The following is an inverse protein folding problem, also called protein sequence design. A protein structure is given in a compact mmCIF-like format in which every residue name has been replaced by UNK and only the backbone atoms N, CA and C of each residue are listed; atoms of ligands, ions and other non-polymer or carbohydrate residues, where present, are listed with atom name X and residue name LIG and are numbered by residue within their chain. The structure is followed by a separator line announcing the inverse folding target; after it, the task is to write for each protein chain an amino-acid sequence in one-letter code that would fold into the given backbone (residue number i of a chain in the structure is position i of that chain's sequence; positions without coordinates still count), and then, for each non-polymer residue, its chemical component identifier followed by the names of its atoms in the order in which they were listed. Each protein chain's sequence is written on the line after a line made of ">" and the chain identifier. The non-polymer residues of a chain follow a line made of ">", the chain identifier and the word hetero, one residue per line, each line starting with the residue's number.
data_IF_740670011259
#
_entry.id   IF_740670011259
#
_cell.length_a   1.000
_cell.length_b   1.000
_cell.length_c   1.000
_cell.angle_alpha   90.00
_cell.angle_beta   90.00
_cell.angle_gamma   90.00
#
_symmetry.space_group_name_H-M   'P 1'
#
loop_
_entity.id
_entity.type
_entity.pdbx_description
1 polymer ?
#
# COMPACT_ATOMS: atom_id res chain seq x y z
N UNK A 1 37.76 9.34 1.87
CA UNK A 1 36.78 8.86 1.24
C UNK A 1 35.34 9.28 1.46
N UNK A 2 35.12 10.06 0.61
CA UNK A 2 33.98 10.59 0.87
C UNK A 2 31.96 9.90 0.71
N UNK A 3 31.44 9.35 1.51
CA UNK A 3 30.56 8.69 1.24
C UNK A 3 29.37 9.44 0.73
N UNK A 4 29.17 9.55 -0.46
CA UNK A 4 27.98 10.57 -1.40
C UNK A 4 26.68 9.60 -1.00
N UNK A 5 25.96 10.04 0.35
CA UNK A 5 24.72 9.37 0.30
C UNK A 5 23.82 10.27 -0.41
N UNK A 6 23.26 9.20 -1.40
CA UNK A 6 22.33 9.06 -2.76
C UNK A 6 21.06 8.85 -1.89
N UNK A 7 20.39 10.41 -2.08
CA UNK A 7 19.10 10.98 -1.69
C UNK A 7 18.12 10.41 -2.79
N UNK A 8 17.42 9.37 -2.55
CA UNK A 8 16.44 8.55 -3.54
C UNK A 8 15.35 9.44 -3.12
N UNK A 9 15.01 10.73 -3.98
CA UNK A 9 14.07 11.44 -4.30
C UNK A 9 12.77 10.66 -5.28
N UNK A 10 11.89 9.86 -4.09
CA UNK A 10 10.79 9.12 -4.99
C UNK A 10 9.68 10.07 -5.59
N UNK A 11 9.91 10.17 -6.74
CA UNK A 11 8.29 10.87 -7.77
C UNK A 11 7.42 10.38 -6.98
N UNK A 12 6.88 11.60 -6.80
CA UNK A 12 5.42 12.61 -6.88
C UNK A 12 4.25 12.05 -8.01
N UNK A 13 3.78 11.04 -8.12
CA UNK A 13 2.35 11.21 -9.33
C UNK A 13 1.85 12.15 -8.61
N UNK A 14 1.77 13.19 -10.23
CA UNK A 14 0.51 14.20 -10.19
C UNK A 14 -0.63 13.26 -11.04
N UNK A 15 -2.02 13.34 -10.07
CA UNK A 15 -3.01 13.06 -10.73
C UNK A 15 -4.40 14.06 -10.29
N UNK A 16 -4.53 14.48 -11.10
CA UNK A 16 -5.82 15.66 -10.96
C UNK A 16 -6.74 15.17 -10.39
N UNK A 17 -7.22 15.66 -9.74
CA UNK A 17 -9.18 16.12 -9.58
C UNK A 17 -10.14 14.92 -9.29
N UNK A 18 -10.36 14.74 -7.78
CA UNK A 18 -11.68 15.03 -7.59
C UNK A 18 -11.67 14.42 -5.73
N UNK A 19 -11.31 16.12 -5.25
CA UNK A 19 -11.45 15.94 -3.45
C UNK A 19 -10.16 15.51 -2.92
N UNK A 20 -9.52 16.91 -2.02
CA UNK A 20 -8.64 15.89 -0.78
C UNK A 20 -8.45 15.39 0.08
N UNK A 21 -9.33 13.97 -0.10
CA UNK A 21 -10.02 12.93 0.93
C UNK A 21 -9.26 11.87 0.90
N UNK A 22 -9.12 11.22 2.14
CA UNK A 22 -8.30 10.29 1.92
C UNK A 22 -8.66 8.75 1.28
N UNK A 23 -8.13 8.22 0.24
CA UNK A 23 -8.14 7.49 -0.47
C UNK A 23 -9.07 6.20 -0.07
N UNK A 24 -10.25 5.82 -0.09
CA UNK A 24 -10.94 4.66 0.15
C UNK A 24 -10.30 3.06 -0.17
N UNK A 25 -10.51 1.96 1.17
CA UNK A 25 -9.73 0.94 0.86
C UNK A 25 -9.42 0.47 -0.04
N UNK A 26 -10.63 0.33 -1.65
CA UNK A 26 -10.89 -0.47 -2.62
C UNK A 26 -10.17 0.31 -3.53
N UNK A 27 -9.45 1.76 -3.50
CA UNK A 27 -8.71 2.72 -4.42
C UNK A 27 -7.81 2.03 -5.08
N UNK A 28 -7.53 2.33 -6.04
CA UNK A 28 -6.14 1.42 -6.84
C UNK A 28 -4.74 2.81 -6.45
N UNK A 29 -4.84 3.59 -5.93
CA UNK A 29 -3.96 4.12 -5.09
C UNK A 29 -3.51 3.53 -3.70
N UNK A 30 -4.82 2.87 -2.82
CA UNK A 30 -4.46 2.06 -1.59
C UNK A 30 -3.66 0.74 -1.92
N UNK A 31 -4.38 0.66 -2.99
CA UNK A 31 -4.46 -0.96 -3.36
C UNK A 31 -2.64 -1.02 -3.86
N UNK A 32 -2.11 -0.82 -5.22
CA UNK A 32 -0.66 -0.21 -5.24
C UNK A 32 0.17 0.00 -4.27
N UNK A 33 -0.10 0.87 -3.48
CA UNK A 33 0.83 1.34 -1.92
C UNK A 33 0.71 -0.23 -1.07
N UNK A 34 0.04 -0.78 -0.61
CA UNK A 34 -0.27 -1.91 0.04
C UNK A 34 0.62 -3.29 -0.73
N UNK A 35 0.36 -3.34 -2.15
CA UNK A 35 1.38 -4.48 -2.92
C UNK A 35 2.88 -4.00 -2.96
N UNK A 36 3.23 -2.75 -3.12
CA UNK A 36 4.69 -2.15 -3.00
C UNK A 36 4.90 -2.40 -1.53
N UNK A 37 4.23 -2.09 -0.12
CA UNK A 37 4.55 -2.44 1.07
C UNK A 37 4.99 -4.07 1.43
N UNK A 38 3.82 -4.63 0.94
CA UNK A 38 4.45 -6.22 0.78
C UNK A 38 5.21 -6.66 0.28
N UNK A 39 5.42 -6.30 -1.09
CA UNK A 39 6.87 -6.48 -1.77
C UNK A 39 7.78 -5.98 -1.17
N UNK A 40 8.34 -4.91 -0.52
CA UNK A 40 9.28 -4.84 0.21
C UNK A 40 9.55 -5.28 1.57
N UNK A 41 8.69 -5.70 1.97
CA UNK A 41 8.72 -6.30 3.30
C UNK A 41 8.96 -7.93 3.47
N UNK A 42 8.49 -8.51 2.12
CA UNK A 42 9.02 -9.88 1.72
C UNK A 42 10.59 -9.84 1.34
N UNK A 43 10.56 -9.09 0.37
CA UNK A 43 12.43 -8.15 0.38
C UNK A 43 13.13 -8.20 1.13
N UNK A 44 12.90 -7.29 2.29
CA UNK A 44 14.06 -8.00 3.41
C UNK A 44 14.13 -9.21 4.01
N UNK A 45 13.24 -10.35 3.87
CA UNK A 45 13.29 -11.81 4.04
C UNK A 45 13.84 -12.74 3.06
N UNK A 46 13.62 -12.04 2.10
CA UNK A 46 14.16 -13.07 1.36
C UNK A 46 13.73 -12.19 -0.55
N UNK A 47 14.82 -12.73 -1.39
CA UNK A 47 14.40 -12.53 -2.61
C UNK A 47 13.13 -12.73 -3.56
N UNK A 48 11.92 -11.88 -3.97
CA UNK A 48 11.02 -12.69 -4.49
C UNK A 48 11.07 -12.53 -5.96
N UNK A 49 10.94 -13.79 -6.66
CA UNK A 49 10.84 -14.41 -8.25
C UNK A 49 10.17 -13.16 -8.93
N UNK A 50 10.74 -12.82 -9.86
CA UNK A 50 9.99 -11.94 -10.91
C UNK A 50 8.68 -12.16 -11.54
N UNK A 51 8.41 -13.34 -11.32
CA UNK A 51 7.22 -13.86 -11.84
C UNK A 51 6.34 -14.24 -10.86
N UNK A 52 6.47 -13.92 -9.65
CA UNK A 52 5.37 -13.71 -8.66
C UNK A 52 4.99 -12.41 -8.51
N UNK A 53 3.52 -12.52 -9.20
CA UNK A 53 2.46 -11.29 -9.32
C UNK A 53 1.77 -11.15 -7.23
N UNK A 54 1.77 -10.02 -7.08
CA UNK A 54 0.84 -9.60 -5.98
C UNK A 54 -0.20 -8.95 -6.11
N UNK A 55 -1.35 -9.67 -5.56
CA UNK A 55 -2.69 -8.60 -6.01
C UNK A 55 -3.45 -8.61 -4.11
N UNK A 56 -4.03 -7.32 -4.63
CA UNK A 56 -4.42 -7.00 -3.10
C UNK A 56 -6.23 -7.43 -3.53
N UNK A 57 -6.85 -8.48 -3.28
CA UNK A 57 -8.23 -9.16 -3.52
C UNK A 57 -9.14 -8.73 -2.24
N UNK A 58 -10.59 -8.93 -2.45
CA UNK A 58 -11.46 -8.88 -1.50
C UNK A 58 -11.71 -7.46 -0.42
N UNK A 59 -11.37 -6.50 -0.85
CA UNK A 59 -11.22 -5.31 0.14
C UNK A 59 -12.39 -5.41 0.55
N UNK A 60 -12.67 -4.37 1.65
CA UNK A 60 -13.37 -4.40 2.58
C UNK A 60 -13.15 -3.09 3.38
N UNK A 61 -13.93 -1.95 3.82
CA UNK A 61 -13.77 -1.17 4.67
C UNK A 61 -14.24 -1.75 6.05
N UNK A 62 -13.66 -2.01 7.66
CA UNK A 62 -14.60 -2.25 8.42
C UNK A 62 -14.83 -1.23 9.20
N UNK A 63 -14.24 -0.06 9.48
CA UNK A 63 -14.36 1.09 10.27
C UNK A 63 -14.40 2.54 9.40
N UNK A 64 -14.23 3.90 9.68
CA UNK A 64 -13.84 5.15 9.02
C UNK A 64 -14.22 6.38 10.48
N UNK A 65 -13.20 6.67 10.43
CA UNK A 65 -13.38 7.78 11.67
C UNK A 65 -13.40 8.83 10.93
N UNK A 66 -14.13 9.43 10.81
CA UNK A 66 -15.00 10.90 10.09
C UNK A 66 -14.02 12.09 10.80
N UNK A 67 -14.00 12.01 11.73
CA UNK A 67 -12.78 13.10 12.30
C UNK A 67 -11.64 12.90 12.15
N UNK A 68 -11.13 12.45 12.16
CA UNK A 68 -9.58 12.12 11.30
C UNK A 68 -9.18 11.77 10.12
N UNK A 69 -10.11 11.92 9.28
CA UNK A 69 -10.49 10.99 7.68
C UNK A 69 -9.82 10.08 7.79
N UNK A 70 -9.66 8.25 8.52
CA UNK A 70 -9.06 7.90 8.50
C UNK A 70 -10.11 6.54 7.78
N UNK A 71 -9.61 5.70 7.30
CA UNK A 71 -10.14 4.53 7.10
C UNK A 71 -9.40 3.29 7.81
N UNK A 72 -10.22 2.27 8.09
CA UNK A 72 -9.82 0.59 8.71
C UNK A 72 -10.14 -0.06 7.51
N UNK A 73 -8.98 -1.16 6.91
CA UNK A 73 -9.96 -1.98 5.51
C UNK A 73 -9.03 -2.78 6.11
N UNK A 74 -9.58 -4.51 5.59
CA UNK A 74 -9.32 -5.77 5.47
C UNK A 74 -9.53 -6.03 4.10
N UNK A 75 -8.36 -7.15 3.64
CA UNK A 75 -8.20 -7.06 2.31
C UNK A 75 -7.43 -9.38 2.24
N UNK A 76 -7.16 -9.36 1.33
CA UNK A 76 -6.73 -11.04 0.75
C UNK A 76 -5.31 -10.24 0.22
N UNK A 77 -4.38 -10.39 0.41
CA UNK A 77 -3.52 -10.46 0.15
C UNK A 77 -2.41 -11.80 -1.43
N UNK A 78 -3.26 -11.82 -2.15
CA UNK A 78 -2.75 -12.79 -2.98
C UNK A 78 -1.80 -12.91 -3.95
N UNK A 79 -0.56 -14.08 -3.82
CA UNK A 79 0.36 -14.51 -4.18
C UNK A 79 0.02 -15.24 -5.33
N UNK A 80 0.84 -15.33 -7.11
CA UNK A 80 0.71 -15.71 -7.75
C UNK A 80 1.47 -16.09 -8.87
N UNK A 81 1.68 -17.22 -9.01
CA UNK A 81 2.90 -17.76 -10.18
C UNK A 81 2.13 -18.97 -11.02
N UNK A 82 2.58 -19.24 -11.98
CA UNK A 82 2.01 -20.38 -12.54
C UNK A 82 1.33 -21.54 -12.64
N UNK A 83 2.08 -22.47 -11.40
CA UNK A 83 1.23 -23.44 -10.66
C UNK A 83 1.14 -22.97 -9.56
N UNK A 84 0.79 -21.51 -8.86
CA UNK A 84 1.05 -21.63 -7.47
C UNK A 84 0.00 -20.34 -7.32
N UNK A 85 -0.94 -20.47 -6.90
CA UNK A 85 -1.96 -19.24 -6.28
C UNK A 85 -1.74 -19.26 -4.60
N UNK A 86 -1.83 -18.46 -3.50
CA UNK A 86 -1.70 -18.53 -2.00
C UNK A 86 -2.07 -17.10 -1.88
N UNK A 87 -3.00 -17.35 -0.78
CA UNK A 87 -3.89 -15.81 -0.02
C UNK A 87 -3.62 -15.63 1.35
N UNK A 88 -3.00 -14.59 2.07
CA UNK A 88 -3.12 -14.20 3.72
C UNK A 88 -3.91 -13.35 3.38
N UNK A 89 -4.54 -13.06 4.69
CA UNK A 89 -5.66 -11.84 5.16
C UNK A 89 -4.94 -10.85 5.88
N UNK A 90 -5.29 -9.61 5.05
CA UNK A 90 -4.22 -8.34 5.94
C UNK A 90 -5.23 -7.66 6.21
N UNK A 91 -4.68 -6.03 7.27
CA UNK A 91 -5.79 -5.19 7.56
C UNK A 91 -4.47 -3.89 7.64
N UNK A 92 -5.15 -2.74 6.63
CA UNK A 92 -4.29 -1.78 6.89
C UNK A 92 -5.34 -0.90 6.90
N UNK A 93 -4.22 0.14 7.42
CA UNK A 93 -5.27 1.64 7.67
C UNK A 93 -4.57 2.53 6.90
N UNK A 94 -5.86 3.45 6.49
CA UNK A 94 -5.21 4.45 5.25
C UNK A 94 -5.41 6.20 6.00
N UNK A 95 -4.46 6.79 6.26
CA UNK A 95 -4.66 8.15 6.86
C UNK A 95 -3.76 9.19 6.09
N UNK A 96 -4.29 10.39 5.89
CA UNK A 96 -3.85 11.78 5.07
C UNK A 96 -2.08 12.22 6.30
N UNK A 97 -1.42 12.60 5.01
CA UNK A 97 -0.39 13.43 5.87
C UNK A 97 -0.50 14.50 6.39
N UNK A 98 -0.25 15.26 7.41
CA UNK A 98 0.06 16.79 7.69
C UNK A 98 0.76 17.45 6.43
N UNK A 99 1.49 16.72 5.75
CA UNK A 99 2.20 17.60 4.85
C UNK A 99 1.20 18.21 3.60
N UNK A 100 0.17 17.75 3.44
CA UNK A 100 -0.83 19.30 2.87
C UNK A 100 -0.88 18.68 1.09
N UNK A 101 -0.42 17.72 0.62
CA UNK A 101 -0.42 17.61 -0.95
C UNK A 101 -1.62 16.35 -1.61
N UNK A 102 -2.16 15.93 -0.75
CA UNK A 102 -3.23 14.53 -0.66
C UNK A 102 -2.27 13.66 -0.44
N UNK A 103 -1.21 13.29 0.41
CA UNK A 103 -0.33 12.41 0.18
C UNK A 103 -0.95 11.68 1.50
N UNK A 104 -1.09 10.29 1.68
CA UNK A 104 -1.39 9.97 2.81
C UNK A 104 -0.57 8.35 2.93
N UNK A 105 -0.27 8.08 3.72
CA UNK A 105 0.21 6.89 4.73
C UNK A 105 -0.86 5.54 4.65
N UNK A 106 -0.38 4.61 4.12
CA UNK A 106 -0.97 3.27 4.63
C UNK A 106 0.25 2.56 5.78
N UNK A 107 -0.61 1.69 7.09
CA UNK A 107 0.10 1.11 7.74
C UNK A 107 -0.47 -0.21 7.44
N UNK A 108 0.67 -1.27 6.90
CA UNK A 108 -0.60 -2.80 7.13
C UNK A 108 0.22 -3.68 8.27
N UNK A 109 -0.91 -4.56 8.51
CA UNK A 109 -0.63 -5.64 9.04
C UNK A 109 -1.08 -7.38 8.88
N UNK A 110 -0.52 -8.28 9.28
CA UNK A 110 -0.65 -9.52 8.32
C UNK A 110 0.36 -9.62 7.60
N UNK A 111 1.82 -8.95 7.45
CA UNK A 111 2.71 -9.46 6.84
C UNK A 111 3.66 -9.96 7.12
#
# INVERSE_FOLDING_TARGET
>A
MKKTMLLVLIAAGLLTGCGEKTPKCSSDDAKNLVVDIARKTIEKGMTLDKDVRITVENVRTISHESGLDVYQCAADLTFTKPDLQNSLPITYRIQKTDEGKGQFYINVSGL
#
